data_IF_551917130750
#
_entry.id   IF_551917130750
#
_cell.length_a   1.000
_cell.length_b   1.000
_cell.length_c   1.000
_cell.angle_alpha   90.00
_cell.angle_beta   90.00
_cell.angle_gamma   90.00
#
_symmetry.space_group_name_H-M   'P 1'
#
loop_
_entity.id
_entity.type
_entity.pdbx_description
1 polymer ?
#
# COMPACT_ATOMS: atom_id res chain seq x y z
N UNK A 1 15.65 -6.45 43.69
CA UNK A 1 14.34 -7.17 43.19
C UNK A 1 15.45 -8.52 42.58
N UNK A 2 14.98 -9.64 43.07
CA UNK A 2 15.73 -10.96 43.08
C UNK A 2 14.15 -11.87 42.20
N UNK A 3 14.11 -11.92 41.00
CA UNK A 3 13.52 -12.12 39.91
C UNK A 3 13.64 -13.60 40.07
N UNK A 4 13.04 -14.44 40.35
CA UNK A 4 12.50 -15.94 40.98
C UNK A 4 13.02 -16.69 39.31
N UNK A 5 14.20 -17.06 39.31
CA UNK A 5 14.28 -17.77 37.53
C UNK A 5 13.10 -18.68 37.04
N UNK A 6 12.17 -19.18 37.56
CA UNK A 6 11.30 -19.48 36.96
C UNK A 6 10.11 -18.57 36.54
N UNK A 7 9.76 -17.31 37.00
CA UNK A 7 8.97 -16.38 36.40
C UNK A 7 9.71 -16.01 35.39
N UNK A 8 11.12 -15.86 35.24
CA UNK A 8 11.77 -15.18 33.82
C UNK A 8 11.82 -15.82 32.67
N UNK A 9 11.65 -17.25 33.02
CA UNK A 9 11.84 -18.28 31.76
C UNK A 9 10.27 -18.03 31.19
N UNK A 10 9.14 -17.61 32.19
CA UNK A 10 8.07 -17.91 31.58
C UNK A 10 7.29 -16.63 31.51
N UNK A 11 7.86 -15.86 31.58
CA UNK A 11 7.67 -14.37 30.61
C UNK A 11 8.51 -14.47 29.63
N UNK A 12 9.77 -14.60 29.52
CA UNK A 12 10.08 -14.89 28.20
C UNK A 12 9.81 -15.58 26.66
N UNK A 13 8.99 -16.64 27.74
CA UNK A 13 7.98 -17.76 26.72
C UNK A 13 6.94 -17.01 25.94
N UNK A 14 6.26 -16.38 27.39
CA UNK A 14 4.74 -15.25 26.57
C UNK A 14 5.15 -14.22 25.75
N UNK A 15 6.49 -13.77 25.83
CA UNK A 15 7.05 -12.61 25.34
C UNK A 15 7.33 -13.25 23.46
N UNK A 16 7.84 -14.13 23.84
CA UNK A 16 7.84 -14.81 22.18
C UNK A 16 6.92 -15.40 21.32
N UNK A 17 5.79 -15.99 22.60
CA UNK A 17 4.37 -16.34 21.68
C UNK A 17 3.69 -14.95 20.87
N UNK A 18 3.73 -14.30 21.60
CA UNK A 18 3.22 -12.93 21.63
C UNK A 18 4.05 -12.20 20.42
N UNK A 19 5.15 -11.70 20.15
CA UNK A 19 5.58 -11.49 18.92
C UNK A 19 5.66 -12.42 17.67
N UNK A 20 5.19 -13.71 17.77
CA UNK A 20 4.89 -14.64 16.93
C UNK A 20 3.50 -14.60 16.55
N UNK A 21 2.71 -14.38 17.23
CA UNK A 21 0.95 -13.71 17.18
C UNK A 21 1.31 -12.65 16.16
N UNK A 22 2.17 -11.79 16.63
CA UNK A 22 1.58 -10.73 16.43
C UNK A 22 2.31 -10.25 14.82
N UNK A 23 3.87 -11.31 14.41
CA UNK A 23 3.64 -11.45 13.56
C UNK A 23 2.82 -12.05 12.30
N UNK A 24 2.20 -12.73 12.99
CA UNK A 24 1.14 -13.95 11.82
C UNK A 24 -0.36 -12.81 11.57
N UNK A 25 -0.43 -12.06 12.48
CA UNK A 25 -1.40 -10.97 12.53
C UNK A 25 -1.24 -9.97 11.47
N UNK A 26 0.26 -9.22 11.32
CA UNK A 26 0.56 -8.45 10.18
C UNK A 26 0.49 -9.40 9.02
N UNK A 27 1.07 -10.21 8.70
CA UNK A 27 1.32 -10.98 7.36
C UNK A 27 0.23 -11.45 6.68
N UNK A 28 -0.72 -11.58 7.53
CA UNK A 28 -2.80 -11.69 7.54
C UNK A 28 -3.18 -10.46 7.28
N UNK A 29 -2.60 -9.20 7.65
CA UNK A 29 -3.59 -7.98 7.87
C UNK A 29 -2.56 -7.32 5.60
N UNK A 30 -1.40 -7.55 5.83
CA UNK A 30 -0.69 -7.18 4.38
C UNK A 30 -1.18 -7.83 3.65
N UNK A 31 -1.60 -9.86 3.48
CA UNK A 31 -2.13 -9.83 2.42
C UNK A 31 -3.99 -9.74 2.23
N UNK A 32 -4.11 -9.13 3.09
CA UNK A 32 -5.52 -8.63 2.66
C UNK A 32 -5.70 -7.26 2.00
N UNK A 33 -4.48 -6.23 2.50
CA UNK A 33 -4.73 -5.25 1.75
C UNK A 33 -4.18 -5.19 0.70
N UNK A 34 -3.31 -6.42 0.28
CA UNK A 34 -2.64 -6.44 -1.21
C UNK A 34 -3.42 -6.98 -2.24
N UNK A 35 -4.79 -7.79 -1.55
CA UNK A 35 -5.81 -8.60 -2.73
C UNK A 35 -6.37 -7.07 -2.87
N UNK A 36 -7.20 -6.37 -2.07
CA UNK A 36 -7.92 -5.26 -2.50
C UNK A 36 -6.70 -4.74 -3.70
N UNK A 37 -5.79 -3.69 -3.57
CA UNK A 37 -4.47 -3.13 -4.23
C UNK A 37 -4.77 -3.58 -5.54
N UNK A 38 -4.49 -5.40 -5.35
CA UNK A 38 -4.90 -6.19 -7.08
C UNK A 38 -6.11 -5.92 -7.58
N UNK A 39 -7.06 -5.47 -6.88
CA UNK A 39 -8.73 -6.04 -7.25
C UNK A 39 -8.73 -4.41 -8.07
N UNK A 40 -7.88 -3.06 -7.83
CA UNK A 40 -7.80 -2.23 -8.13
C UNK A 40 -7.25 -2.21 -10.35
N UNK A 41 -9.03 -1.52 -10.83
CA UNK A 41 -8.56 -1.50 -12.30
C UNK A 41 -9.13 0.15 -12.86
N UNK A 42 -8.45 1.30 -13.28
CA UNK A 42 -8.41 2.37 -13.54
C UNK A 42 -7.73 2.29 -15.12
N UNK A 43 -8.53 2.58 -15.86
CA UNK A 43 -8.05 3.28 -17.26
C UNK A 43 -8.68 5.01 -17.37
N UNK A 44 -8.01 5.70 -17.62
CA UNK A 44 -8.80 7.57 -17.62
C UNK A 44 -7.53 8.66 -16.87
N UNK A 45 -8.27 9.40 -16.86
CA UNK A 45 -7.63 10.96 -16.34
C UNK A 45 -8.24 11.08 -15.20
N UNK A 46 -7.71 11.82 -14.13
CA UNK A 46 -7.72 12.25 -12.67
C UNK A 46 -8.35 13.16 -13.03
N UNK A 47 -9.91 12.88 -12.44
CA UNK A 47 -11.24 13.90 -12.15
C UNK A 47 -10.50 15.04 -10.82
N UNK A 48 -9.94 14.32 -9.82
CA UNK A 48 -9.79 15.10 -8.70
C UNK A 48 -9.09 14.15 -7.78
N UNK A 49 -7.84 14.88 -7.35
CA UNK A 49 -6.65 14.46 -6.59
C UNK A 49 -7.16 15.28 -5.19
N UNK A 50 -6.83 14.27 -3.69
CA UNK A 50 -6.66 14.73 -2.70
C UNK A 50 -5.73 13.97 -1.62
N UNK A 51 -5.06 14.73 -0.62
CA UNK A 51 -3.87 14.19 -0.03
C UNK A 51 -3.96 14.23 1.03
N UNK A 52 -4.06 13.06 1.99
CA UNK A 52 -4.54 13.24 3.84
C UNK A 52 -3.33 13.95 4.39
N UNK A 53 -2.87 13.76 5.69
CA UNK A 53 -1.89 14.58 6.62
C UNK A 53 -0.86 13.94 6.49
N UNK A 54 -0.41 12.84 5.59
CA UNK A 54 0.63 11.63 5.44
C UNK A 54 1.18 11.77 4.33
N UNK A 55 0.83 12.64 2.97
CA UNK A 55 0.73 13.13 1.91
C UNK A 55 0.23 11.58 1.30
N UNK A 56 -0.63 10.83 1.01
CA UNK A 56 -0.76 9.68 0.76
C UNK A 56 -2.27 10.15 -0.30
N UNK A 57 -2.09 9.33 -1.64
CA UNK A 57 -2.98 10.29 -2.43
C UNK A 57 -4.22 9.29 -2.91
N UNK A 58 -5.31 10.02 -2.77
CA UNK A 58 -6.88 9.53 -3.35
C UNK A 58 -7.02 10.31 -4.58
N UNK A 59 -7.49 9.28 -5.26
CA UNK A 59 -8.19 9.64 -6.65
C UNK A 59 -9.44 9.11 -7.47
N UNK A 60 -10.08 10.33 -8.18
CA UNK A 60 -11.19 10.18 -8.57
C UNK A 60 -10.85 9.89 -9.96
N UNK A 61 -11.22 8.94 -10.70
CA UNK A 61 -11.38 8.31 -12.45
C UNK A 61 -11.98 7.85 -12.38
N UNK A 62 -13.21 8.31 -13.77
CA UNK A 62 -14.93 7.82 -14.18
C UNK A 62 -15.14 7.80 -13.46
N UNK A 63 -15.71 8.88 -12.26
CA UNK A 63 -16.73 8.93 -11.38
C UNK A 63 -15.99 8.09 -9.99
N UNK A 64 -15.59 7.10 -9.81
CA UNK A 64 -15.12 6.19 -8.93
C UNK A 64 -13.74 6.04 -8.23
N UNK A 65 -13.44 6.08 -6.56
CA UNK A 65 -12.66 6.77 -5.99
C UNK A 65 -11.65 5.58 -5.81
N UNK A 66 -10.58 6.04 -5.93
CA UNK A 66 -9.09 4.92 -5.44
C UNK A 66 -8.08 5.76 -4.57
N UNK A 67 -7.97 4.89 -3.17
CA UNK A 67 -7.22 5.17 -2.69
C UNK A 67 -5.28 4.59 -2.89
N UNK A 68 -4.51 5.10 -3.37
CA UNK A 68 -3.26 5.22 -3.81
C UNK A 68 -2.26 5.00 -2.87
N UNK A 69 -2.47 4.52 -1.23
CA UNK A 69 -1.76 4.06 0.35
C UNK A 69 -0.56 3.21 -0.12
N UNK A 70 -0.75 2.60 -0.86
CA UNK A 70 0.19 1.11 -0.87
C UNK A 70 1.31 1.70 -0.75
N UNK A 71 2.18 0.83 -0.02
CA UNK A 71 3.54 1.36 0.58
C UNK A 71 4.27 1.19 -1.05
N UNK A 72 3.98 -0.26 -1.90
CA UNK A 72 4.78 -0.12 -3.27
C UNK A 72 4.52 1.08 -3.84
N UNK A 73 3.85 2.05 -3.68
CA UNK A 73 3.22 3.67 -5.06
C UNK A 73 3.62 4.18 -4.02
N UNK A 74 4.92 5.06 -5.37
CA UNK A 74 5.37 6.19 -4.64
C UNK A 74 4.85 7.64 -5.33
N UNK A 75 3.49 7.68 -4.77
CA UNK A 75 2.76 9.28 -5.31
C UNK A 75 2.65 10.27 -4.49
N UNK A 76 3.45 9.93 -3.34
CA UNK A 76 2.86 10.56 -2.08
C UNK A 76 3.57 12.13 -2.82
N UNK A 77 2.89 13.09 -2.13
CA UNK A 77 3.22 14.34 -1.99
C UNK A 77 3.26 15.37 -3.39
N UNK A 78 1.83 15.50 -3.59
CA UNK A 78 1.59 15.84 -4.87
C UNK A 78 2.22 15.78 -5.89
N UNK A 79 2.32 14.68 -6.18
CA UNK A 79 2.87 13.71 -7.66
C UNK A 79 1.97 13.41 -8.62
N UNK A 80 0.29 12.94 -8.20
CA UNK A 80 -0.10 13.30 -9.18
C UNK A 80 -0.99 14.61 -9.03
N UNK A 81 -1.49 15.27 -10.31
CA UNK A 81 -2.68 16.30 -10.38
C UNK A 81 -3.30 16.05 -11.54
N UNK A 82 -4.38 16.79 -11.03
CA UNK A 82 -5.66 16.29 -11.90
C UNK A 82 -5.31 16.49 -13.26
N UNK A 83 -6.05 15.83 -14.68
CA UNK A 83 -5.72 15.28 -15.66
C UNK A 83 -4.28 15.11 -16.25
N UNK A 84 -4.03 14.50 -15.01
CA UNK A 84 -2.55 13.63 -15.69
C UNK A 84 -3.33 11.85 -15.95
N UNK A 85 -2.95 11.31 -16.49
CA UNK A 85 -3.57 10.22 -17.11
C UNK A 85 -2.65 8.95 -16.25
N UNK A 86 -3.82 7.72 -15.80
CA UNK A 86 -3.37 6.96 -14.66
C UNK A 86 -3.83 5.67 -15.58
N UNK A 87 -3.23 4.54 -15.39
CA UNK A 87 -3.46 3.17 -16.02
C UNK A 87 -2.90 2.03 -14.94
N UNK A 88 -4.10 1.27 -14.25
CA UNK A 88 -3.85 0.34 -13.81
C UNK A 88 -4.64 -0.86 -13.98
N UNK A 89 -3.86 -2.09 -14.28
CA UNK A 89 -4.37 -3.42 -14.73
C UNK A 89 -4.98 -4.42 -14.05
N UNK A 90 -5.69 -4.63 -13.47
CA UNK A 90 -6.58 -5.52 -12.83
C UNK A 90 -5.47 -7.05 -12.55
N UNK A 91 -5.22 -7.10 -11.11
CA UNK A 91 -3.94 -8.14 -11.11
C UNK A 91 -2.90 -7.91 -11.26
N UNK A 92 -2.48 -6.51 -10.94
CA UNK A 92 -0.90 -6.11 -11.14
C UNK A 92 -0.98 -5.01 -10.21
N UNK A 93 0.30 -4.89 -9.76
CA UNK A 93 0.76 -3.99 -8.61
C UNK A 93 1.30 -2.69 -9.37
N UNK A 94 1.57 -2.59 -10.61
CA UNK A 94 2.04 -1.65 -11.56
C UNK A 94 0.85 -0.60 -12.17
N UNK A 95 1.56 0.68 -11.59
CA UNK A 95 0.76 2.10 -11.81
C UNK A 95 1.47 2.68 -12.92
N UNK A 96 0.90 2.64 -14.04
CA UNK A 96 1.46 3.91 -15.30
C UNK A 96 1.15 5.28 -15.28
N UNK A 97 1.72 6.41 -14.60
CA UNK A 97 1.36 7.93 -14.69
C UNK A 97 2.00 8.60 -15.80
N UNK A 98 1.03 8.89 -16.63
CA UNK A 98 1.32 9.49 -17.87
C UNK A 98 0.47 11.53 -17.51
N UNK A 99 1.97 11.84 -17.04
CA UNK A 99 1.88 13.32 -16.83
C UNK A 99 1.31 14.22 -18.25
N UNK A 100 0.78 15.43 -17.90
CA UNK A 100 0.15 16.32 -19.47
C UNK A 100 1.14 16.49 -20.11
N UNK A 101 2.13 16.56 -19.59
CA UNK A 101 3.22 17.06 -20.57
C UNK A 101 4.39 15.77 -21.46
N UNK A 102 3.31 14.47 -21.03
CA UNK A 102 3.79 13.55 -21.75
C UNK A 102 4.84 12.58 -21.08
N UNK A 103 5.45 12.99 -20.43
CA UNK A 103 6.02 12.12 -19.38
C UNK A 103 5.69 11.05 -18.31
N UNK A 104 6.14 10.03 -18.90
CA UNK A 104 5.81 8.50 -18.27
C UNK A 104 6.67 8.43 -16.88
N UNK A 105 5.88 7.96 -15.87
CA UNK A 105 6.36 7.70 -14.65
C UNK A 105 5.56 6.59 -13.84
N UNK A 106 6.58 4.99 -14.18
CA UNK A 106 6.45 3.45 -13.19
C UNK A 106 6.13 3.80 -12.39
N UNK A 107 5.21 2.89 -11.42
CA UNK A 107 4.55 2.94 -10.18
C UNK A 107 4.81 1.77 -9.47
N UNK A 108 4.82 0.91 -8.75
CA UNK A 108 4.70 -0.85 -8.26
C UNK A 108 5.78 -1.49 -8.99
N UNK A 109 6.00 -2.65 -7.78
CA UNK A 109 6.49 -4.12 -8.54
C UNK A 109 5.40 -4.93 -8.80
N UNK A 110 5.96 -6.01 -9.55
CA UNK A 110 4.37 -7.15 -9.70
C UNK A 110 5.94 -8.16 -8.97
N UNK A 111 5.62 -8.54 -7.90
CA UNK A 111 6.38 -9.93 -7.77
C UNK A 111 6.22 -11.59 -8.28
N UNK A 112 5.49 -11.13 -9.07
CA UNK A 112 5.31 -12.46 -10.23
C UNK A 112 6.10 -13.16 -11.03
N UNK A 113 7.39 -12.75 -11.48
CA UNK A 113 9.14 -12.56 -11.90
C UNK A 113 9.75 -13.57 -10.88
N UNK A 114 9.50 -14.59 -9.88
CA UNK A 114 10.08 -15.38 -9.05
C UNK A 114 9.37 -17.15 -9.44
#
# INVERSE_FOLDING_TARGET
MLFNKRHTVTVMVFFVLFVCLARVLFMYGSYKYRKIYLAYQFDGRVERVSYDIKGKATIIINGSSYDLSDNNWDFDHNRITKGDSLIKKKNSMIIELIKRNGQIVIQGKDELER
#
